data_IF_079750373154
#
_entry.id   IF_079750373154
#
_cell.length_a   1.000
_cell.length_b   1.000
_cell.length_c   1.000
_cell.angle_alpha   90.00
_cell.angle_beta   90.00
_cell.angle_gamma   90.00
#
_symmetry.space_group_name_H-M   'P 1'
#
loop_
_entity.id
_entity.type
_entity.pdbx_description
1 polymer ?
#
# COMPACT_ATOMS: atom_id res chain seq x y z
N UNK A 1 5.21 -22.02 4.74
CA UNK A 1 3.78 -21.22 4.26
C UNK A 1 2.64 -21.36 4.61
N UNK A 2 2.02 -20.15 5.04
CA UNK A 2 0.52 -20.42 6.07
C UNK A 2 -0.74 -20.92 5.46
N UNK A 3 -0.73 -21.29 3.72
CA UNK A 3 -0.99 -22.09 3.01
C UNK A 3 -1.31 -23.65 3.28
N UNK A 4 -0.32 -24.07 3.93
CA UNK A 4 0.06 -25.26 4.41
C UNK A 4 -1.01 -25.49 6.00
N UNK A 5 -1.09 -24.73 6.57
CA UNK A 5 -1.74 -25.00 7.84
C UNK A 5 -3.30 -25.15 8.11
N UNK A 6 -3.41 -26.07 8.89
CA UNK A 6 -5.16 -26.30 8.99
C UNK A 6 -5.98 -25.44 9.35
N UNK A 7 -5.14 -24.15 10.33
CA UNK A 7 -6.06 -23.11 10.84
C UNK A 7 -6.08 -21.99 9.89
N UNK A 8 -5.54 -22.04 9.11
CA UNK A 8 -5.50 -20.91 7.76
C UNK A 8 -6.29 -21.14 6.89
N UNK A 9 -7.52 -20.09 6.93
CA UNK A 9 -8.54 -20.16 5.08
C UNK A 9 -7.62 -19.59 4.26
N UNK A 10 -7.31 -20.36 3.24
CA UNK A 10 -6.25 -19.55 1.93
C UNK A 10 -7.04 -18.63 1.34
N UNK A 11 -8.60 -18.27 1.25
CA UNK A 11 -8.60 -17.66 0.76
C UNK A 11 -9.03 -16.08 1.08
N UNK A 12 -8.28 -16.15 2.63
CA UNK A 12 -8.61 -14.79 3.23
C UNK A 12 -6.68 -14.55 3.90
N UNK A 13 -6.09 -14.18 3.07
CA UNK A 13 -4.63 -14.12 4.00
C UNK A 13 -4.43 -12.74 3.62
N UNK A 14 -4.64 -11.52 3.84
CA UNK A 14 -3.86 -10.28 3.98
C UNK A 14 -2.56 -9.85 4.28
N UNK A 15 -2.32 -8.73 3.66
CA UNK A 15 -1.27 -8.00 4.25
C UNK A 15 -1.10 -7.05 4.16
N UNK A 16 -0.22 -6.36 5.81
CA UNK A 16 -0.42 -5.39 6.20
C UNK A 16 1.12 -4.81 6.50
N UNK A 17 1.28 -3.59 6.51
CA UNK A 17 2.71 -2.81 6.79
C UNK A 17 2.94 -1.59 7.17
N UNK A 18 3.53 -1.03 8.18
CA UNK A 18 3.59 0.39 7.94
C UNK A 18 5.29 0.79 7.94
N UNK A 19 5.60 1.92 7.49
CA UNK A 19 6.30 2.71 6.83
C UNK A 19 7.15 1.85 5.95
N UNK A 20 8.46 0.95 6.45
CA UNK A 20 9.27 -0.11 5.49
C UNK A 20 8.52 -1.25 5.58
N UNK A 21 7.33 -1.46 5.95
CA UNK A 21 6.64 -3.06 6.49
C UNK A 21 5.68 -2.50 5.12
N UNK A 22 5.14 -1.20 4.74
CA UNK A 22 4.17 -0.80 4.05
C UNK A 22 5.04 -0.87 2.66
N UNK A 23 5.89 -0.27 2.34
CA UNK A 23 6.60 -0.45 1.07
C UNK A 23 6.89 -2.00 0.71
N UNK A 24 7.01 -2.59 2.15
CA UNK A 24 7.21 -4.46 1.39
C UNK A 24 6.12 -5.20 1.71
N UNK A 25 4.81 -4.57 1.33
CA UNK A 25 3.43 -5.08 1.55
C UNK A 25 2.84 -4.22 -0.29
N UNK A 26 3.11 -3.24 -0.37
CA UNK A 26 2.97 -3.03 -1.75
C UNK A 26 4.00 -3.47 -2.92
N UNK A 27 5.13 -3.63 -2.74
CA UNK A 27 5.85 -5.04 -3.59
C UNK A 27 5.09 -6.23 -3.58
N UNK A 28 5.09 -6.83 -2.42
CA UNK A 28 4.53 -8.14 -2.41
C UNK A 28 3.32 -8.10 -2.68
N UNK A 29 2.22 -7.52 -2.58
CA UNK A 29 0.34 -7.31 -3.26
C UNK A 29 0.82 -7.40 -4.47
N UNK A 30 1.44 -6.57 -4.85
CA UNK A 30 1.40 -6.28 -6.70
C UNK A 30 1.74 -7.92 -7.55
N UNK A 31 2.72 -8.62 -6.72
CA UNK A 31 3.43 -9.82 -7.58
C UNK A 31 2.51 -11.34 -6.53
N UNK A 32 2.29 -11.35 -5.65
CA UNK A 32 1.67 -12.40 -5.16
C UNK A 32 0.05 -12.35 -5.10
N UNK A 33 -0.74 -13.07 -6.13
CA UNK A 33 -1.96 -13.44 -5.97
C UNK A 33 -2.43 -13.87 -4.86
N UNK A 34 -1.76 -14.56 -3.66
CA UNK A 34 -2.26 -15.28 -3.17
C UNK A 34 -2.70 -14.35 -1.63
N UNK A 35 -2.41 -12.92 -1.91
CA UNK A 35 -2.65 -12.00 -1.07
C UNK A 35 -4.34 -11.22 -1.51
N UNK A 36 -4.93 -11.63 -0.59
CA UNK A 36 -6.51 -11.11 -1.04
C UNK A 36 -7.02 -9.98 -0.44
N UNK A 37 -6.37 -9.04 0.39
CA UNK A 37 -6.35 -7.67 0.05
C UNK A 37 -5.21 -7.55 1.66
N UNK A 38 -4.73 -5.96 0.83
CA UNK A 38 -3.53 -5.46 1.82
C UNK A 38 -3.77 -4.14 2.18
N UNK A 39 -2.98 -3.72 3.39
CA UNK A 39 -2.84 -2.13 3.85
C UNK A 39 -1.41 -1.83 3.82
N UNK A 40 -1.06 -0.55 3.09
CA UNK A 40 0.46 -0.02 3.52
C UNK A 40 0.11 1.64 3.93
N UNK A 41 0.59 1.87 5.16
CA UNK A 41 0.64 2.85 6.25
C UNK A 41 1.70 3.41 6.11
N UNK A 42 1.55 4.96 5.84
CA UNK A 42 2.75 5.65 6.20
C UNK A 42 3.91 5.46 5.19
N UNK A 43 3.89 4.33 4.21
CA UNK A 43 4.81 4.30 2.73
C UNK A 43 4.52 4.59 1.55
N UNK A 44 3.41 4.76 1.19
CA UNK A 44 2.85 5.23 -0.26
C UNK A 44 3.33 6.59 -0.63
N UNK A 45 4.95 6.38 -1.01
CA UNK A 45 5.34 7.56 -2.00
C UNK A 45 6.03 7.46 -3.04
N UNK A 46 6.17 8.16 -4.10
CA UNK A 46 7.01 8.01 -5.24
C UNK A 46 8.81 8.26 -5.10
N UNK A 47 9.56 7.65 -5.49
CA UNK A 47 10.69 8.02 -5.71
C UNK A 47 10.99 9.22 -6.16
N UNK A 48 10.09 9.83 -6.85
CA UNK A 48 10.64 11.08 -7.91
C UNK A 48 9.93 12.40 -6.46
N UNK A 49 9.05 11.85 -5.77
CA UNK A 49 8.87 12.92 -4.47
C UNK A 49 9.71 12.63 -3.67
N UNK A 50 10.30 11.55 -3.42
CA UNK A 50 11.27 11.36 -2.38
C UNK A 50 12.72 11.94 -2.63
N UNK A 51 13.09 12.17 -3.63
CA UNK A 51 14.55 12.46 -4.51
C UNK A 51 13.98 13.97 -4.41
N UNK A 52 12.82 14.58 -4.67
CA UNK A 52 12.47 15.88 -4.80
C UNK A 52 12.78 16.70 -3.55
N UNK A 53 12.15 16.25 -2.46
CA UNK A 53 12.39 16.73 -0.96
C UNK A 53 13.23 15.83 -0.01
N UNK A 54 14.27 15.33 -0.76
CA UNK A 54 15.46 15.18 -0.03
C UNK A 54 15.17 14.05 1.30
N UNK A 55 14.55 12.95 0.84
CA UNK A 55 13.84 12.28 1.76
C UNK A 55 14.45 11.21 1.58
N UNK A 56 14.64 9.91 2.51
CA UNK A 56 15.69 8.93 2.00
C UNK A 56 14.81 7.45 1.47
N UNK A 57 15.53 7.07 0.58
CA UNK A 57 15.24 5.78 -0.30
C UNK A 57 15.48 4.77 0.92
N UNK A 58 14.66 3.47 0.76
CA UNK A 58 14.82 2.41 1.31
C UNK A 58 15.79 1.59 0.01
N UNK A 59 16.84 1.21 0.23
CA UNK A 59 18.03 0.45 -0.32
C UNK A 59 17.26 -0.71 -0.94
N UNK A 60 16.43 -1.99 -0.20
CA UNK A 60 16.09 -2.68 -0.32
C UNK A 60 14.48 -2.46 -1.58
N UNK A 61 14.66 -1.31 -1.45
CA UNK A 61 13.14 -1.37 -2.57
C UNK A 61 13.69 -0.63 -3.87
N UNK A 62 15.62 -0.95 -3.88
CA UNK A 62 16.04 0.20 -5.17
C UNK A 62 16.56 -0.98 -6.24
N UNK A 63 15.74 -0.88 -7.35
CA UNK A 63 15.89 -1.72 -8.76
C UNK A 63 16.13 -0.94 -9.33
N UNK A 64 17.69 -1.46 -10.02
CA UNK A 64 18.15 -1.09 -11.28
C UNK A 64 17.53 -0.47 -12.43
N UNK A 65 17.77 0.71 -12.80
CA UNK A 65 17.06 1.41 -13.74
C UNK A 65 15.08 1.07 -14.00
N UNK A 66 14.52 0.60 -12.77
CA UNK A 66 13.38 1.05 -12.53
C UNK A 66 12.72 2.29 -13.10
N UNK A 67 13.11 3.52 -12.29
CA UNK A 67 13.15 4.82 -12.01
C UNK A 67 12.98 5.38 -13.85
N UNK A 68 13.57 5.21 -14.39
CA UNK A 68 13.51 4.92 -16.57
C UNK A 68 12.16 4.92 -16.78
N UNK A 69 11.38 4.05 -16.53
CA UNK A 69 10.13 3.58 -16.64
C UNK A 69 9.26 3.57 -15.73
N UNK A 70 8.96 3.23 -14.59
CA UNK A 70 8.08 2.66 -13.53
C UNK A 70 8.52 3.51 -12.37
N UNK A 71 7.62 4.15 -11.84
CA UNK A 71 7.69 4.64 -10.06
C UNK A 71 6.56 3.72 -9.10
N UNK A 72 6.89 3.81 -7.67
CA UNK A 72 5.52 3.51 -6.77
C UNK A 72 4.15 3.56 -6.97
N UNK A 73 4.24 4.94 -7.53
CA UNK A 73 2.48 4.73 -8.50
C UNK A 73 2.13 3.69 -9.21
N UNK A 74 3.24 3.00 -10.27
CA UNK A 74 2.63 2.21 -10.72
C UNK A 74 2.89 0.42 -10.46
N UNK A 75 3.48 0.67 -9.52
CA UNK A 75 3.65 -0.94 -8.49
C UNK A 75 2.25 -0.90 -7.52
N UNK A 76 1.77 0.26 -7.37
CA UNK A 76 0.28 0.22 -7.18
C UNK A 76 -0.82 -0.05 -8.10
N UNK A 77 -0.71 0.21 -8.81
CA UNK A 77 -1.75 0.44 -10.06
C UNK A 77 -1.56 -1.09 -10.40
N UNK A 78 -0.54 -2.01 -10.32
CA UNK A 78 -0.55 -3.34 -10.23
C UNK A 78 -1.07 -4.13 -9.49
N UNK A 79 -1.60 -3.69 -8.74
CA UNK A 79 -2.76 -4.36 -7.09
C UNK A 79 -4.19 -4.63 -8.08
N UNK A 80 -4.30 -3.84 -9.27
CA UNK A 80 -5.37 -4.01 -9.50
C UNK A 80 -5.48 -5.82 -10.09
N UNK A 81 -6.98 -6.19 -8.91
CA UNK A 81 -8.00 -5.67 -8.87
C UNK A 81 -8.16 -6.33 -7.20
N UNK A 82 -6.94 -6.39 -6.43
CA UNK A 82 -7.00 -6.75 -5.17
C UNK A 82 -7.66 -5.66 -4.20
N UNK A 83 -8.13 -5.89 -3.19
CA UNK A 83 -8.63 -4.68 -1.97
C UNK A 83 -7.19 -4.41 -1.68
N UNK A 84 -7.27 -3.06 -1.79
CA UNK A 84 -5.93 -2.04 -1.21
C UNK A 84 -6.56 -0.73 -0.69
N UNK A 85 -5.82 -0.79 0.63
CA UNK A 85 -6.32 0.44 1.32
C UNK A 85 -4.45 1.07 1.55
N UNK A 86 -4.90 2.36 0.70
CA UNK A 86 -3.80 3.48 1.85
C UNK A 86 -4.00 4.07 2.95
N UNK A 87 -2.89 4.41 3.80
CA UNK A 87 -2.74 4.77 5.13
C UNK A 87 -1.75 6.25 5.33
N UNK A 88 -2.33 7.11 5.19
CA UNK A 88 -1.06 8.39 4.69
C UNK A 88 -1.45 9.46 6.08
N UNK A 89 -0.48 10.64 5.98
CA UNK A 89 -0.61 11.67 6.54
C UNK A 89 -0.37 12.84 6.11
N UNK A 90 -0.82 13.76 6.53
CA UNK A 90 0.01 15.41 5.43
C UNK A 90 1.02 15.69 6.15
N UNK A 91 1.59 15.60 7.19
CA UNK A 91 3.19 15.74 7.66
C UNK A 91 4.12 14.91 7.05
N UNK A 92 3.47 13.29 7.23
CA UNK A 92 4.40 12.52 7.05
C UNK A 92 5.29 12.08 5.42
N UNK A 93 6.30 12.63 5.38
CA UNK A 93 6.90 12.47 4.32
C UNK A 93 7.67 11.16 3.54
N UNK A 94 7.27 10.15 4.07
CA UNK A 94 7.11 9.11 3.65
C UNK A 94 5.91 8.51 2.73
N UNK A 95 4.83 9.09 3.04
CA UNK A 95 3.41 9.25 2.32
C UNK A 95 2.77 10.02 1.80
N UNK A 96 3.99 11.33 1.35
CA UNK A 96 3.51 12.49 1.14
C UNK A 96 2.58 12.98 -0.18
N UNK A 97 3.09 11.92 -1.05
CA UNK A 97 2.20 12.06 -2.26
C UNK A 97 1.47 10.59 -2.76
N UNK A 98 0.52 10.18 -1.65
CA UNK A 98 0.19 9.06 -1.30
C UNK A 98 -1.52 9.40 -1.66
N UNK A 99 -2.08 10.64 -1.47
CA UNK A 99 -3.20 11.06 -2.27
C UNK A 99 -3.46 10.92 -4.13
N UNK A 100 -1.79 11.78 -4.63
CA UNK A 100 -1.93 11.02 -6.34
C UNK A 100 -1.63 10.03 -6.53
N UNK A 101 -0.56 8.89 -6.10
CA UNK A 101 -0.89 7.50 -6.14
C UNK A 101 -2.00 7.33 -6.09
N UNK A 102 -3.17 7.39 -5.30
CA UNK A 102 -4.67 6.28 -5.12
C UNK A 102 -5.13 7.03 -6.32
N UNK A 103 -5.04 8.29 -6.38
CA UNK A 103 -5.54 9.03 -7.83
C UNK A 103 -5.63 8.12 -9.28
N UNK A 104 -4.08 7.80 -9.14
CA UNK A 104 -3.79 7.39 -10.87
C UNK A 104 -4.31 5.59 -10.44
N UNK A 105 -4.10 4.88 -9.65
CA UNK A 105 -4.68 3.36 -9.08
C UNK A 105 -5.62 3.42 -9.37
N UNK A 106 -7.08 4.34 -8.68
CA UNK A 106 -8.24 4.74 -8.80
C UNK A 106 -8.98 4.49 -10.29
N UNK A 107 -7.88 4.97 -11.26
CA UNK A 107 -8.53 4.92 -12.83
C UNK A 107 -8.03 3.62 -13.15
N UNK A 108 -7.13 3.06 -12.85
CA UNK A 108 -6.86 1.79 -13.37
C UNK A 108 -7.68 0.37 -12.52
N UNK A 109 -8.16 0.99 -11.15
CA UNK A 109 -9.40 -0.12 -11.12
C UNK A 109 -10.56 0.03 -10.97
N UNK A 110 -10.52 1.66 -11.87
CA UNK A 110 -11.92 1.90 -12.80
C UNK A 110 -12.02 1.25 -13.64
N UNK A 111 -11.09 0.74 -14.48
CA UNK A 111 -11.22 0.14 -16.23
C UNK A 111 -11.49 -1.37 -16.15
N UNK A 112 -11.06 -1.80 -14.57
CA UNK A 112 -11.28 -3.18 -14.42
C UNK A 112 -12.18 -3.61 -13.97
N UNK A 113 -13.26 -2.73 -13.09
CA UNK A 113 -14.69 -2.65 -12.65
C UNK A 113 -14.32 -3.15 -11.24
N UNK A 114 -13.22 -2.65 -10.69
CA UNK A 114 -13.24 -2.67 -9.35
C UNK A 114 -12.65 -1.61 -8.60
N UNK A 115 -13.23 -0.37 -9.05
CA UNK A 115 -13.42 0.82 -8.51
C UNK A 115 -13.73 0.72 -6.54
N UNK A 116 -14.00 0.02 -5.87
CA UNK A 116 -14.75 0.06 -4.84
C UNK A 116 -13.62 -0.62 -3.87
N UNK A 117 -12.45 -1.25 -5.17
CA UNK A 117 -11.64 -2.27 -4.01
C UNK A 117 -10.76 -1.24 -3.31
N UNK A 118 -10.11 -0.39 -3.81
CA UNK A 118 -9.11 0.76 -3.56
C UNK A 118 -10.12 1.84 -2.43
N UNK A 119 -9.23 2.03 -1.73
CA UNK A 119 -9.59 3.45 -0.97
C UNK A 119 -8.23 3.90 0.04
N UNK A 120 -8.22 5.20 0.57
CA UNK A 120 -7.23 6.64 1.17
C UNK A 120 -8.05 6.33 2.51
N UNK A 121 -7.31 6.25 3.07
CA UNK A 121 -7.83 6.94 4.89
C UNK A 121 -6.34 7.82 4.93
N UNK A 122 -6.95 9.27 4.79
CA UNK A 122 -5.79 10.24 5.53
C UNK A 122 -5.32 10.93 6.71
N UNK A 123 -4.95 11.09 7.50
CA UNK A 123 -4.75 11.71 8.70
C UNK A 123 -3.92 12.85 9.02
N UNK A 124 -4.40 13.56 9.87
CA UNK A 124 -3.29 15.31 10.25
C UNK A 124 -2.61 14.67 11.23
N UNK A 125 -1.10 15.13 11.36
CA UNK A 125 0.05 15.23 11.35
C UNK A 125 1.10 14.00 10.77
N UNK A 126 2.20 13.30 11.76
CA UNK A 126 3.02 12.79 11.56
C UNK A 126 2.98 11.65 11.30
N UNK A 127 4.74 10.70 10.49
CA UNK A 127 4.96 9.45 10.08
C UNK A 127 4.11 7.79 11.63
N UNK A 128 3.92 8.44 12.31
CA UNK A 128 4.22 8.02 13.57
C UNK A 128 2.60 6.77 13.35
N UNK A 129 2.95 5.58 14.23
CA UNK A 129 1.32 4.58 13.89
C UNK A 129 0.60 4.70 14.90
N UNK A 130 -0.46 5.50 15.48
CA UNK A 130 -1.23 6.10 16.35
C UNK A 130 -2.00 4.71 17.08
N UNK A 131 -2.68 4.72 18.07
CA UNK A 131 -3.80 3.67 18.32
C UNK A 131 -5.24 4.21 17.45
N UNK A 132 -5.40 5.69 16.96
CA UNK A 132 -6.35 5.31 15.79
C UNK A 132 -6.57 5.18 14.93
N UNK A 133 -5.03 5.12 14.56
CA UNK A 133 -4.66 4.33 12.88
C UNK A 133 -4.72 3.40 13.02
N UNK A 134 -3.61 2.66 14.16
CA UNK A 134 -4.13 1.02 14.20
C UNK A 134 -5.19 0.05 13.71
N UNK A 135 -6.42 0.89 14.84
CA UNK A 135 -7.28 0.21 15.23
C UNK A 135 -8.50 0.31 13.62
N UNK A 136 -7.92 1.59 13.18
CA UNK A 136 -9.23 1.64 11.67
C UNK A 136 -8.18 0.81 10.66
N UNK A 137 -7.09 0.41 10.60
CA UNK A 137 -6.76 -0.98 10.10
C UNK A 137 -7.10 -2.00 10.50
N UNK A 138 -6.89 -1.87 11.63
CA UNK A 138 -7.76 -3.63 11.90
C UNK A 138 -9.42 -3.88 11.95
N UNK A 139 -10.06 -2.74 11.94
CA UNK A 139 -11.23 -3.03 11.60
C UNK A 139 -11.53 -2.88 9.87
N UNK A 140 -10.92 -2.16 9.38
CA UNK A 140 -10.89 -2.06 8.03
C UNK A 140 -10.50 -3.45 7.65
N UNK A 141 -9.86 -4.45 7.89
CA UNK A 141 -9.05 -5.21 7.88
C UNK A 141 -10.13 -6.99 7.96
N UNK A 142 -10.81 -7.02 8.91
CA UNK A 142 -11.95 -7.38 9.54
C UNK A 142 -12.90 -7.53 8.37
N UNK A 143 -13.06 -6.49 7.82
CA UNK A 143 -13.73 -5.77 6.42
C UNK A 143 -13.44 -6.80 5.92
N UNK A 144 -11.98 -6.41 5.20
CA UNK A 144 -11.59 -7.03 4.19
C UNK A 144 -11.49 -8.26 3.76
N UNK A 145 -11.54 -9.20 4.70
CA UNK A 145 -11.82 -10.52 5.06
C UNK A 145 -13.29 -11.47 4.98
N UNK A 146 -14.40 -10.27 5.25
CA UNK A 146 -15.51 -10.97 5.25
C UNK A 146 -15.97 -11.22 3.75
#
# INVERSE_FOLDING_TARGET
MLNGLDCVDYNKIGCLGHSYGGNTTIYLTAFDKRIHYACASGSAATFRNRIMNNVGIEMASVIPNFMRHYDIDDVVCEICPTKFLIVSATEDKYSKDAMDIYKKAEKEYKKCNAGQQISIKQYEGGHALTSERFNYIVDWIIEAGK
#
